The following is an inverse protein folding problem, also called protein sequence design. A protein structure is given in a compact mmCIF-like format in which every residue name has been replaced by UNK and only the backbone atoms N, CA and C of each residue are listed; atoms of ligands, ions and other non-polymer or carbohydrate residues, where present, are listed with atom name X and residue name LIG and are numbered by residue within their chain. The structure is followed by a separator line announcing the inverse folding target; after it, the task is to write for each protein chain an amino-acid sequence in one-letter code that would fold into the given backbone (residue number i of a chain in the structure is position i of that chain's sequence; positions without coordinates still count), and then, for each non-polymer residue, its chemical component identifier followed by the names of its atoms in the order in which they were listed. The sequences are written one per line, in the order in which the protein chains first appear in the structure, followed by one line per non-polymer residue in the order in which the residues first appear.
data_IF_854018106814
#
_entry.id   IF_854018106814
#
_cell.length_a   1.000
_cell.length_b   1.000
_cell.length_c   1.000
_cell.angle_alpha   90.00
_cell.angle_beta   90.00
_cell.angle_gamma   90.00
#
_symmetry.space_group_name_H-M   'P 1'
#
loop_
_entity.id
_entity.type
_entity.pdbx_description
1 polymer ?
#
# COMPACT_ATOMS: atom_id res chain seq x y z
N UNK A 1 12.32 -3.37 -11.21
CA UNK A 1 11.49 -2.71 -11.98
C UNK A 1 10.42 -3.05 -12.69
N UNK A 2 8.98 -2.52 -13.01
CA UNK A 2 8.54 -3.05 -13.34
C UNK A 2 7.91 -1.65 -14.63
N UNK A 3 7.84 -2.10 -15.86
CA UNK A 3 6.91 -1.42 -16.99
C UNK A 3 5.51 -1.80 -17.14
N UNK A 4 4.92 -1.03 -17.31
CA UNK A 4 3.30 -1.11 -17.47
C UNK A 4 2.50 0.31 -18.22
N UNK A 5 2.32 0.29 -18.77
CA UNK A 5 0.93 1.48 -19.26
C UNK A 5 2.08 2.89 -19.68
N UNK A 6 3.07 2.48 -20.28
CA UNK A 6 4.33 3.38 -20.25
C UNK A 6 4.66 3.97 -18.98
N UNK A 7 4.34 3.06 -18.06
CA UNK A 7 5.02 3.80 -16.39
C UNK A 7 5.88 2.97 -15.78
N UNK A 8 7.26 3.53 -15.58
CA UNK A 8 8.11 2.55 -14.86
C UNK A 8 7.90 2.89 -13.26
N UNK A 9 7.85 1.52 -12.64
CA UNK A 9 8.22 1.63 -10.86
C UNK A 9 9.56 1.07 -10.59
N UNK A 10 10.24 1.42 -9.64
CA UNK A 10 11.29 1.07 -8.80
C UNK A 10 10.37 0.34 -7.64
N UNK A 11 10.22 -0.89 -7.95
CA UNK A 11 9.38 -1.97 -6.74
C UNK A 11 10.32 -2.09 -5.80
N UNK A 12 9.61 -1.55 -4.65
CA UNK A 12 11.12 -1.84 -3.03
C UNK A 12 10.24 -3.58 -2.16
N UNK A 13 11.07 -3.81 -1.50
CA UNK A 13 10.52 -4.50 -0.81
C UNK A 13 9.20 -4.02 -0.17
N UNK A 14 8.33 -5.09 0.54
CA UNK A 14 7.14 -4.41 1.20
C UNK A 14 5.91 -3.35 0.04
N UNK A 15 6.38 -3.61 -1.20
CA UNK A 15 5.41 -3.21 -1.83
C UNK A 15 5.00 -4.20 -2.77
N UNK A 16 3.25 -4.21 -3.16
CA UNK A 16 3.05 -5.18 -3.72
C UNK A 16 2.23 -4.28 -5.40
N UNK A 17 2.26 -4.26 -6.95
CA UNK A 17 1.62 -4.27 -8.00
C UNK A 17 0.86 -5.12 -8.17
N UNK A 18 -0.60 -4.31 -8.15
CA UNK A 18 -2.02 -4.98 -8.73
C UNK A 18 -1.65 -4.12 -10.27
N UNK A 19 -2.05 -5.50 -11.39
CA UNK A 19 -2.07 -5.14 -12.44
C UNK A 19 -3.21 -5.39 -13.34
N UNK A 20 -4.02 -4.65 -14.06
CA UNK A 20 -5.38 -5.14 -14.57
C UNK A 20 -4.90 -6.29 -15.85
N UNK A 21 -5.76 -7.21 -16.09
CA UNK A 21 -6.21 -8.23 -17.05
C UNK A 21 -5.82 -7.42 -18.49
N UNK A 22 -4.43 -8.32 -19.05
CA UNK A 22 -4.51 -8.18 -20.54
C UNK A 22 -3.46 -6.81 -20.95
N UNK A 23 -3.57 -5.88 -19.86
CA UNK A 23 -2.33 -4.69 -19.84
C UNK A 23 -0.73 -5.67 -19.81
N UNK A 24 -0.42 -4.65 -21.32
CA UNK A 24 1.20 -5.33 -21.56
C UNK A 24 2.08 -4.61 -20.47
N UNK A 25 2.78 -5.66 -19.59
CA UNK A 25 3.95 -5.44 -18.69
C UNK A 25 5.13 -6.45 -18.95
N UNK A 26 6.22 -5.78 -18.41
CA UNK A 26 7.59 -6.35 -18.18
C UNK A 26 8.39 -5.82 -17.10
N UNK A 27 8.72 -6.75 -16.49
CA UNK A 27 9.59 -6.76 -15.15
C UNK A 27 11.12 -7.41 -15.49
N UNK A 28 12.14 -6.11 -14.20
CA UNK A 28 13.40 -7.09 -14.17
C UNK A 28 14.18 -6.57 -13.12
N UNK A 29 15.24 -7.35 -13.16
CA UNK A 29 15.98 -7.09 -11.51
C UNK A 29 17.29 -6.43 -11.82
N UNK A 30 18.16 -5.52 -11.47
CA UNK A 30 19.54 -5.85 -11.00
C UNK A 30 20.23 -6.76 -10.32
N UNK A 31 19.58 -6.90 -9.21
CA UNK A 31 19.98 -8.27 -8.11
C UNK A 31 19.33 -9.39 -8.40
N UNK A 32 19.76 -10.37 -7.62
CA UNK A 32 19.40 -11.83 -7.50
C UNK A 32 17.95 -11.38 -6.47
N UNK A 33 16.93 -11.42 -6.94
CA UNK A 33 15.60 -11.11 -6.33
C UNK A 33 14.62 -12.39 -6.57
N UNK A 34 13.80 -12.29 -5.77
CA UNK A 34 13.16 -13.60 -6.00
C UNK A 34 11.62 -12.09 -6.02
N UNK A 35 10.85 -12.39 -7.69
CA UNK A 35 9.89 -11.87 -7.66
C UNK A 35 8.45 -12.90 -7.41
N UNK A 36 7.42 -12.41 -6.76
CA UNK A 36 6.42 -13.20 -6.03
C UNK A 36 5.30 -13.06 -7.07
N UNK A 37 4.90 -13.92 -8.25
CA UNK A 37 3.33 -13.25 -9.16
C UNK A 37 2.60 -14.29 -8.83
N UNK A 38 1.29 -13.43 -8.33
CA UNK A 38 0.45 -14.46 -8.34
C UNK A 38 -0.23 -13.89 -9.06
N UNK A 39 -1.19 -14.74 -10.39
CA UNK A 39 -1.89 -14.63 -11.34
C UNK A 39 -3.74 -14.77 -10.50
N UNK A 40 -4.91 -14.10 -10.89
CA UNK A 40 -5.93 -14.99 -10.54
C UNK A 40 -6.86 -14.56 -11.63
N UNK A 41 -7.09 -15.41 -11.87
CA UNK A 41 -8.08 -15.92 -13.10
C UNK A 41 -9.60 -15.66 -13.02
N UNK A 42 -9.93 -15.45 -11.42
CA UNK A 42 -11.16 -15.15 -10.89
C UNK A 42 -10.96 -14.58 -10.00
N UNK A 43 -11.79 -13.31 -9.72
CA UNK A 43 -11.97 -12.56 -8.65
C UNK A 43 -13.16 -11.98 -8.45
N UNK A 44 -13.97 -11.82 -7.55
CA UNK A 44 -15.21 -10.84 -7.20
C UNK A 44 -14.92 -9.49 -7.46
N UNK A 45 -16.21 -9.14 -8.48
CA UNK A 45 -15.88 -7.96 -9.05
C UNK A 45 -15.66 -6.55 -8.20
N UNK A 46 -16.46 -6.97 -7.51
CA UNK A 46 -15.80 -5.62 -5.99
C UNK A 46 -14.27 -5.86 -5.85
N UNK A 47 -13.70 -6.83 -5.55
CA UNK A 47 -12.54 -7.06 -4.80
C UNK A 47 -11.47 -6.60 -6.04
N UNK A 48 -11.66 -6.82 -7.51
CA UNK A 48 -10.98 -6.72 -8.67
C UNK A 48 -11.08 -5.23 -8.63
N UNK A 49 -12.18 -4.46 -8.68
CA UNK A 49 -11.95 -2.91 -8.94
C UNK A 49 -11.49 -2.20 -7.70
N UNK A 50 -11.58 -2.87 -6.61
CA UNK A 50 -10.88 -2.61 -5.46
C UNK A 50 -9.53 -2.50 -5.35
N UNK A 51 -9.01 -3.75 -6.11
CA UNK A 51 -7.61 -3.81 -6.20
C UNK A 51 -6.84 -3.06 -7.45
N UNK A 52 -7.46 -2.93 -8.99
CA UNK A 52 -6.89 -2.16 -9.62
C UNK A 52 -8.24 -1.28 -9.88
N UNK A 53 -8.37 0.20 -9.69
CA UNK A 53 -9.46 1.28 -9.72
C UNK A 53 -9.23 1.60 -11.12
N UNK A 54 -9.96 1.05 -12.33
CA UNK A 54 -9.73 1.42 -13.61
C UNK A 54 -9.33 0.28 -14.50
N UNK A 55 -8.01 1.00 -15.61
CA UNK A 55 -7.40 0.67 -15.94
C UNK A 55 -5.61 0.27 -16.58
N UNK A 56 -5.86 0.70 -14.78
CA UNK A 56 -4.02 1.45 -14.39
C UNK A 56 -3.90 0.25 -13.67
N UNK A 57 -2.71 0.13 -13.30
CA UNK A 57 -2.00 -0.99 -12.81
C UNK A 57 -1.46 0.09 -11.03
N UNK A 58 -1.89 -0.44 -10.29
CA UNK A 58 -1.97 -0.03 -8.59
C UNK A 58 -0.42 -0.35 -7.53
N UNK A 59 0.37 0.78 -7.35
CA UNK A 59 1.19 -0.27 -6.11
C UNK A 59 0.42 0.47 -4.60
N UNK A 60 0.80 -0.46 -4.14
CA UNK A 60 0.18 -1.16 -2.58
C UNK A 60 1.37 -0.94 -1.70
N UNK A 61 1.32 0.27 -0.90
CA UNK A 61 2.75 -0.22 -0.11
C UNK A 61 2.43 -0.64 1.10
N UNK A 62 2.80 -1.67 1.85
CA UNK A 62 2.50 -2.25 2.83
C UNK A 62 3.27 -1.49 4.27
N UNK A 63 2.33 -1.23 5.23
CA UNK A 63 3.33 -1.26 6.78
C UNK A 63 3.67 -2.56 7.09
N UNK A 64 4.55 -2.45 7.85
CA UNK A 64 5.93 -3.30 8.24
C UNK A 64 4.82 -4.39 9.20
N UNK A 65 3.96 -4.36 9.85
CA UNK A 65 3.18 -4.95 10.25
C UNK A 65 2.10 -6.06 9.36
N UNK A 66 1.48 -5.30 8.31
CA UNK A 66 0.62 -5.55 7.34
C UNK A 66 1.68 -6.84 6.50
N UNK A 67 3.20 -6.00 6.05
CA UNK A 67 3.75 -7.08 5.52
C UNK A 67 4.45 -8.33 5.80
N UNK A 68 4.58 -8.28 7.15
CA UNK A 68 4.83 -9.62 7.94
C UNK A 68 3.40 -10.29 8.07
N UNK A 69 2.28 -10.22 7.42
CA UNK A 69 0.90 -10.39 7.60
C UNK A 69 0.72 -11.01 5.86
N UNK A 70 1.15 -10.40 5.42
CA UNK A 70 0.88 -10.89 4.17
C UNK A 70 1.90 -11.77 3.76
N UNK A 71 3.18 -11.89 3.94
CA UNK A 71 4.18 -12.94 3.35
C UNK A 71 3.54 -14.41 4.14
N UNK A 72 3.38 -14.19 5.58
CA UNK A 72 2.52 -15.33 6.12
C UNK A 72 1.59 -16.14 5.43
N UNK A 73 0.56 -15.11 4.47
CA UNK A 73 -0.11 -15.58 3.81
C UNK A 73 0.05 -16.09 2.56
N UNK A 74 0.99 -15.26 1.78
CA UNK A 74 1.28 -15.95 0.52
C UNK A 74 2.17 -16.97 0.79
N UNK A 75 2.87 -17.16 2.00
CA UNK A 75 3.48 -18.44 1.90
C UNK A 75 2.51 -19.75 2.10
N UNK A 76 1.69 -19.43 2.80
CA UNK A 76 0.31 -20.38 2.83
C UNK A 76 -0.40 -20.93 1.53
N UNK A 77 -0.26 -19.74 0.82
CA UNK A 77 -0.49 -19.84 -0.25
C UNK A 77 -0.28 -20.79 -1.37
N UNK A 78 1.05 -20.76 -1.04
CA UNK A 78 1.85 -21.86 -1.66
C UNK A 78 1.64 -22.96 -1.33
N UNK A 79 1.63 -22.93 0.05
CA UNK A 79 1.61 -24.58 0.58
C UNK A 79 0.21 -25.82 0.20
N UNK A 80 -0.64 -24.33 0.24
CA UNK A 80 -2.22 -25.19 -0.20
C UNK A 80 -2.26 -25.25 -1.81
N UNK A 81 -1.23 -24.67 -2.53
CA UNK A 81 -1.28 -25.20 -4.20
C UNK A 81 -0.33 -26.20 -4.58
N UNK A 82 0.47 -26.57 -3.57
CA UNK A 82 1.48 -27.37 -3.76
C UNK A 82 0.83 -29.07 -3.16
N UNK A 83 0.19 -28.90 -1.98
CA UNK A 83 -0.56 -30.01 -1.07
C UNK A 83 -1.66 -30.63 -2.04
N UNK A 84 -2.27 -30.02 -3.52
CA UNK A 84 -3.45 -30.52 -4.10
C UNK A 84 -4.37 -29.48 -4.33
N UNK A 85 -4.32 -28.90 -4.80
CA UNK A 85 -5.62 -27.85 -4.96
C UNK A 85 -6.86 -27.89 -5.35
N UNK A 86 -7.21 -29.10 -5.86
CA UNK A 86 -8.59 -29.53 -5.95
C UNK A 86 -9.16 -30.16 -5.21
N UNK A 87 -8.37 -30.33 -3.62
CA UNK A 87 -9.27 -31.72 -2.64
C UNK A 87 -9.39 -30.29 -1.81
N UNK A 88 -8.69 -28.54 -1.71
CA UNK A 88 -8.62 -27.66 -1.45
C UNK A 88 -9.03 -26.55 -1.77
N UNK A 89 -9.94 -26.29 -3.04
CA UNK A 89 -10.29 -25.41 -3.25
C UNK A 89 -11.21 -24.49 -2.73
N UNK A 90 -12.28 -24.94 -1.73
CA UNK A 90 -13.02 -23.61 -0.58
C UNK A 90 -12.20 -23.64 0.50
N UNK A 91 -10.93 -23.84 1.04
CA UNK A 91 -10.05 -23.27 1.42
C UNK A 91 -8.96 -21.84 0.97
N UNK A 92 -8.61 -22.81 0.16
CA UNK A 92 -7.40 -21.51 -1.55
C UNK A 92 -8.38 -20.90 -1.93
N UNK A 93 -10.08 -20.77 -1.71
CA UNK A 93 -10.71 -19.52 -2.02
C UNK A 93 -11.19 -18.23 -0.97
N UNK A 94 -10.76 -19.31 0.05
CA UNK A 94 -11.28 -18.05 1.75
C UNK A 94 -9.64 -17.77 2.02
N UNK A 95 -8.84 -18.12 2.06
CA UNK A 95 -7.46 -17.65 1.60
C UNK A 95 -7.11 -16.29 0.67
N UNK A 96 -7.27 -16.80 -0.15
CA UNK A 96 -7.10 -16.02 -1.55
C UNK A 96 -7.90 -15.11 -1.15
N UNK A 97 -9.25 -14.70 -0.67
CA UNK A 97 -10.28 -13.64 -0.40
C UNK A 97 -9.61 -12.64 1.05
N UNK A 98 -8.95 -13.57 1.75
CA UNK A 98 -8.51 -12.83 3.18
C UNK A 98 -7.27 -12.02 2.63
N UNK A 99 -6.35 -13.08 1.63
CA UNK A 99 -5.38 -12.31 0.91
C UNK A 99 -5.31 -10.93 0.09
N UNK A 100 -6.40 -11.21 -0.31
CA UNK A 100 -6.70 -10.38 -0.75
C UNK A 100 -7.23 -8.37 -0.13
N UNK A 101 -8.15 -9.01 0.99
CA UNK A 101 -8.60 -8.27 1.92
C UNK A 101 -7.55 -7.55 2.81
N UNK A 102 -6.54 -8.39 3.19
CA UNK A 102 -4.94 -7.93 3.85
C UNK A 102 -4.46 -6.83 2.76
N UNK A 103 -4.34 -6.70 1.61
CA UNK A 103 -4.15 -5.78 0.51
C UNK A 103 -4.59 -4.30 0.24
N UNK A 104 -6.14 -4.67 0.70
CA UNK A 104 -6.89 -3.25 0.92
C UNK A 104 -6.83 -2.84 2.10
N UNK A 105 -6.81 -3.44 3.05
CA UNK A 105 -6.92 -3.01 4.60
C UNK A 105 -6.77 -1.48 4.92
N UNK A 106 -5.45 -1.27 4.01
CA UNK A 106 -4.91 0.21 3.66
C UNK A 106 -5.17 1.05 2.66
N UNK A 107 -6.50 0.71 1.94
CA UNK A 107 -7.09 1.31 0.89
C UNK A 107 -7.06 3.29 1.24
N UNK A 108 -7.70 3.32 2.59
CA UNK A 108 -7.41 5.12 2.38
C UNK A 108 -6.03 5.56 2.68
N UNK A 109 -5.08 4.65 2.55
CA UNK A 109 -3.93 5.47 2.34
C UNK A 109 -2.70 5.65 0.94
N UNK A 110 -3.57 5.60 -0.07
CA UNK A 110 -3.09 6.01 -1.68
C UNK A 110 -2.97 6.54 -1.76
N UNK A 111 -3.58 7.75 -1.65
CA UNK A 111 -3.33 9.16 -2.23
C UNK A 111 -1.69 9.68 -1.20
N UNK A 112 -0.90 10.00 -2.45
CA UNK A 112 0.23 10.78 -2.10
C UNK A 112 0.58 11.77 -1.27
N UNK A 113 -0.78 12.25 -0.85
CA UNK A 113 -1.17 13.45 -0.41
C UNK A 113 -0.98 13.17 1.57
N UNK A 114 -2.45 12.04 1.52
CA UNK A 114 -2.35 11.34 2.72
C UNK A 114 -0.95 10.57 3.41
N UNK A 115 -0.13 10.07 2.35
CA UNK A 115 1.41 8.95 2.86
C UNK A 115 2.16 10.20 3.22
N UNK A 116 2.59 11.21 2.58
CA UNK A 116 3.13 12.91 2.98
C UNK A 116 2.69 13.11 4.89
N UNK A 117 1.36 13.19 4.90
CA UNK A 117 0.51 13.82 5.95
C UNK A 117 0.99 12.62 6.99
N UNK A 118 1.11 11.30 6.82
CA UNK A 118 1.53 10.53 7.84
C UNK A 118 2.74 10.67 7.90
N UNK A 119 3.81 10.85 7.20
CA UNK A 119 5.45 11.12 7.46
C UNK A 119 5.32 12.54 8.16
N UNK A 120 4.13 13.40 7.70
CA UNK A 120 4.57 14.62 8.55
C UNK A 120 4.10 14.37 9.95
N UNK A 121 2.94 13.40 10.13
CA UNK A 121 2.52 12.85 11.91
C UNK A 121 3.82 12.18 12.55
N UNK A 122 4.34 11.73 11.85
CA UNK A 122 5.27 10.75 12.55
C UNK A 122 6.69 11.31 12.65
N UNK A 123 7.19 12.39 12.32
CA UNK A 123 8.33 13.26 12.36
C UNK A 123 7.77 14.15 13.31
N UNK A 124 6.88 14.82 13.71
CA UNK A 124 6.38 15.84 14.84
C UNK A 124 6.08 14.84 15.83
N UNK A 125 5.90 13.34 16.11
CA UNK A 125 6.16 12.40 17.20
C UNK A 125 7.79 12.31 17.89
N UNK A 126 8.47 12.21 16.80
CA UNK A 126 10.05 11.91 16.71
C UNK A 126 10.25 13.73 17.48
N UNK A 127 10.37 14.48 17.12
CA UNK A 127 10.25 16.51 17.83
C UNK A 127 9.83 17.05 18.67
N UNK A 128 8.95 16.01 19.34
CA UNK A 128 7.76 16.85 19.85
C UNK A 128 8.62 18.10 20.97
N UNK A 129 9.94 17.62 21.54
CA UNK A 129 10.07 18.98 22.41
C UNK A 129 11.10 19.89 21.64
N UNK A 130 10.55 20.01 20.36
CA UNK A 130 11.46 20.95 19.66
C UNK A 130 10.05 21.85 19.30
N UNK A 131 10.29 23.46 18.98
CA UNK A 131 9.53 24.01 18.74
C UNK A 131 9.14 24.24 17.37
N UNK A 132 8.27 23.27 16.52
CA UNK A 132 8.56 22.77 15.21
C UNK A 132 7.19 23.80 14.51
N UNK A 133 7.58 24.84 13.94
CA UNK A 133 6.54 25.70 13.25
C UNK A 133 5.75 24.90 11.57
N UNK A 134 4.69 25.12 11.40
CA UNK A 134 3.63 24.15 10.27
C UNK A 134 5.10 25.12 8.82
N UNK A 135 5.27 26.33 9.00
CA UNK A 135 6.24 26.58 7.50
C UNK A 135 7.02 25.61 7.28
N UNK A 136 7.90 25.66 8.55
CA UNK A 136 8.92 24.49 8.33
C UNK A 136 8.87 23.25 7.83
N UNK A 137 7.64 22.32 8.57
CA UNK A 137 7.00 21.01 8.01
C UNK A 137 6.56 21.43 6.61
N UNK A 138 5.86 22.29 5.99
CA UNK A 138 5.68 22.05 4.80
C UNK A 138 6.56 22.25 4.01
N UNK A 139 7.85 23.03 3.98
CA UNK A 139 9.13 22.79 3.45
C UNK A 139 9.69 21.93 3.14
N UNK A 140 9.80 21.10 4.52
CA UNK A 140 10.49 19.97 4.71
C UNK A 140 9.85 18.78 3.65
N UNK A 141 8.25 18.52 3.94
CA UNK A 141 7.81 17.95 3.02
C UNK A 141 7.28 18.40 1.45
N UNK A 142 8.24 19.56 0.87
CA UNK A 142 8.05 19.79 -0.14
C UNK A 142 6.09 20.31 -0.38
N UNK A 143 5.96 21.14 0.67
CA UNK A 143 4.05 21.16 0.13
C UNK A 143 3.79 22.48 0.96
N UNK A 144 2.68 23.17 0.25
CA UNK A 144 2.04 24.76 0.78
C UNK A 144 1.85 24.33 1.99
N UNK A 145 1.93 25.43 2.98
CA UNK A 145 1.34 25.45 4.54
C UNK A 145 -0.29 24.88 4.39
N UNK A 146 -0.67 25.64 3.18
CA UNK A 146 -2.43 25.58 2.99
C UNK A 146 -2.85 23.86 2.74
N UNK A 147 -2.35 23.61 1.73
CA UNK A 147 -1.98 22.22 1.59
C UNK A 147 -1.83 21.53 2.91
N UNK A 148 -0.72 21.33 3.34
CA UNK A 148 -0.71 20.50 4.50
C UNK A 148 -1.78 20.48 5.98
N UNK A 149 -2.26 21.80 5.95
CA UNK A 149 -3.47 22.32 7.23
C UNK A 149 -4.70 21.31 6.50
N UNK A 150 -4.81 21.61 5.07
CA UNK A 150 -6.25 20.80 4.57
C UNK A 150 -6.06 19.24 4.78
N UNK A 151 -4.76 18.96 4.52
CA UNK A 151 -5.27 17.43 4.15
C UNK A 151 -4.32 16.74 5.65
N UNK A 152 -4.22 17.08 6.67
CA UNK A 152 -3.67 17.39 7.85
C UNK A 152 -5.30 16.80 8.60
N UNK A 153 -5.95 18.08 8.17
CA UNK A 153 -7.38 18.10 8.78
C UNK A 153 -8.32 17.20 8.22
N UNK A 154 -8.35 16.42 6.94
CA UNK A 154 -8.87 15.59 6.29
C UNK A 154 -8.44 14.49 6.90
N UNK A 155 -7.23 14.00 7.24
CA UNK A 155 -6.73 12.62 7.90
C UNK A 155 -6.70 12.70 9.32
N UNK A 156 -6.64 13.54 9.87
CA UNK A 156 -6.73 13.28 11.29
C UNK A 156 -7.72 14.17 12.14
N UNK A 157 -9.06 14.72 11.56
CA UNK A 157 -9.78 16.09 11.83
C UNK A 157 -9.51 16.40 12.80
N UNK A 158 -8.10 17.65 12.68
CA UNK A 158 -7.12 17.83 13.86
C UNK A 158 -6.48 19.39 13.10
N UNK A 159 -6.22 19.90 13.09
CA UNK A 159 -4.83 21.55 13.12
C UNK A 159 -3.99 20.53 13.53
N UNK A 160 -2.68 20.84 12.49
CA UNK A 160 -1.52 20.10 13.07
C UNK A 160 -0.79 20.73 14.38
N UNK A 161 -1.67 22.27 14.70
CA UNK A 161 -0.71 22.98 15.73
C UNK A 161 -1.70 22.28 17.07
N UNK A 162 -2.57 20.84 17.09
CA UNK A 162 -3.11 20.13 18.11
C UNK A 162 -2.55 19.15 18.08
N UNK A 163 -1.47 18.72 18.05
CA UNK A 163 -0.93 17.46 17.89
C UNK A 163 -0.93 16.42 19.39
N UNK A 164 -0.85 17.11 20.41
CA UNK A 164 -1.24 16.58 21.85
C UNK A 164 -2.47 15.65 22.07
N UNK A 165 -3.16 15.45 20.86
CA UNK A 165 -4.77 14.88 21.00
C UNK A 165 -4.33 13.95 19.79
N UNK A 166 -3.27 13.32 18.99
CA UNK A 166 -3.43 12.15 18.00
C UNK A 166 -2.58 11.20 18.89
N UNK A 167 -2.40 11.41 20.08
CA UNK A 167 -1.44 10.52 21.20
C UNK A 167 -2.77 9.76 21.92
N UNK A 168 -3.36 9.14 21.07
CA UNK A 168 -4.36 7.97 22.20
C UNK A 168 -4.47 6.77 21.30
#
# INVERSE_FOLDING_TARGET
MLDAAQHQWQIKAGQVVSIPPLLPHSWWSREQTLLNVLHLDYTPRDLAQRLVPGNYPRLITLAKPQFAEYEALFQRLLTLVEQSPSKQERLLRAYLEVFVLTLLEGDQVQDPATIAIYEVAAYMQTHLDEPISIARLAQQFLMADVTLRRHFHAVFGLSPNNISWICV
#
